data_IF_097483052901
#
_entry.id   IF_097483052901
#
_cell.length_a   1.000
_cell.length_b   1.000
_cell.length_c   1.000
_cell.angle_alpha   90.00
_cell.angle_beta   90.00
_cell.angle_gamma   90.00
#
_symmetry.space_group_name_H-M   'P 1'
#
loop_
_entity.id
_entity.type
_entity.pdbx_description
1 polymer ?
#
# COMPACT_ATOMS: atom_id res chain seq x y z
N UNK A 1 2.41 -1.38 -32.09
CA UNK A 1 1.61 -0.18 -31.56
C UNK A 1 1.07 -0.88 -29.88
N UNK A 2 1.23 -0.59 -29.34
CA UNK A 2 1.03 -0.81 -28.19
C UNK A 2 -0.68 -0.44 -27.69
N UNK A 3 -1.82 -1.57 -27.45
CA UNK A 3 -2.57 -1.23 -26.96
C UNK A 3 -3.28 -0.69 -25.65
N UNK A 4 -2.71 0.73 -25.75
CA UNK A 4 -3.68 1.12 -24.34
C UNK A 4 -4.70 0.63 -24.27
N UNK A 5 -5.19 -0.54 -23.62
CA UNK A 5 -6.12 -1.15 -22.97
C UNK A 5 -6.89 0.38 -22.11
N UNK A 6 -7.98 0.08 -22.34
CA UNK A 6 -9.02 1.19 -21.70
C UNK A 6 -9.12 0.88 -19.94
N UNK A 7 -8.07 1.06 -19.59
CA UNK A 7 -7.73 1.20 -17.75
C UNK A 7 -9.04 1.97 -17.05
N UNK A 8 -9.92 1.44 -16.12
CA UNK A 8 -11.40 1.95 -15.58
C UNK A 8 -10.90 2.39 -14.83
N UNK A 9 -11.22 3.82 -14.23
CA UNK A 9 -10.71 4.75 -13.21
C UNK A 9 -12.30 4.16 -11.96
N UNK A 10 -11.70 3.86 -11.18
CA UNK A 10 -12.99 4.11 -10.35
C UNK A 10 -13.05 5.25 -9.37
N UNK A 11 -14.37 6.01 -9.06
CA UNK A 11 -14.15 7.04 -8.13
C UNK A 11 -14.65 6.03 -6.73
N UNK A 12 -15.23 7.96 -6.05
CA UNK A 12 -15.59 7.71 -4.81
C UNK A 12 -17.26 6.61 -5.02
N UNK A 13 -17.94 7.74 -5.72
CA UNK A 13 -19.18 6.86 -6.37
C UNK A 13 -19.21 5.39 -6.94
N UNK A 14 -18.34 4.72 -7.44
CA UNK A 14 -18.08 3.66 -7.76
C UNK A 14 -17.71 2.47 -6.54
N UNK A 15 -17.78 3.09 -5.40
CA UNK A 15 -16.74 2.37 -4.34
C UNK A 15 -17.73 2.25 -3.05
N UNK A 16 -18.39 1.41 -2.56
CA UNK A 16 -19.29 1.07 -1.38
C UNK A 16 -18.57 0.57 -0.31
N UNK A 17 -18.32 1.74 0.68
CA UNK A 17 -17.54 1.45 2.00
C UNK A 17 -18.20 0.59 2.56
N UNK A 18 -19.50 -0.06 2.45
CA UNK A 18 -20.31 -0.49 3.30
C UNK A 18 -20.50 -2.31 3.12
N UNK A 19 -19.65 -2.62 1.93
CA UNK A 19 -18.95 -3.96 1.42
C UNK A 19 -18.10 -4.30 2.84
N UNK A 20 -17.08 -3.46 3.86
CA UNK A 20 -16.10 -3.45 4.49
C UNK A 20 -17.01 -3.66 6.20
N UNK A 21 -18.53 -3.38 6.44
CA UNK A 21 -19.28 -4.04 7.60
C UNK A 21 -18.99 -5.03 8.28
N UNK A 22 -18.53 -4.93 9.08
CA UNK A 22 -18.41 -6.32 10.10
C UNK A 22 -17.31 -6.55 9.98
N UNK A 23 -16.38 -6.54 8.94
CA UNK A 23 -15.11 -6.93 8.52
C UNK A 23 -13.98 -6.30 9.17
N UNK A 24 -13.03 -7.46 9.62
CA UNK A 24 -11.96 -7.17 10.40
C UNK A 24 -10.91 -6.80 9.55
N UNK A 25 -10.26 -5.85 9.71
CA UNK A 25 -8.82 -5.34 8.80
C UNK A 25 -7.26 -5.41 9.79
N UNK A 26 -6.60 -6.18 9.31
CA UNK A 26 -5.20 -5.89 9.96
C UNK A 26 -4.33 -4.96 9.22
N UNK A 27 -3.64 -4.09 9.95
CA UNK A 27 -2.61 -3.41 9.07
C UNK A 27 -1.35 -3.81 9.52
N UNK A 28 -0.33 -4.47 8.74
CA UNK A 28 0.38 -4.80 9.05
C UNK A 28 1.80 -4.03 8.72
N UNK A 29 2.28 -3.44 9.86
CA UNK A 29 3.47 -2.53 9.69
C UNK A 29 3.09 -1.23 9.85
N UNK A 30 3.46 -0.24 10.82
CA UNK A 30 3.09 1.05 11.12
C UNK A 30 4.07 2.10 10.92
N UNK A 31 4.60 2.15 9.27
CA UNK A 31 5.86 2.95 8.73
C UNK A 31 4.63 3.84 7.83
N UNK A 32 5.68 4.62 6.70
CA UNK A 32 5.10 5.51 6.03
C UNK A 32 3.85 5.28 5.78
N UNK A 33 3.18 4.31 4.78
CA UNK A 33 1.84 3.82 4.48
C UNK A 33 1.08 3.05 5.76
N UNK A 34 1.57 2.60 6.43
CA UNK A 34 1.01 1.78 7.54
C UNK A 34 0.14 2.67 8.75
N UNK A 35 0.83 3.74 8.82
CA UNK A 35 -0.04 4.69 9.84
C UNK A 35 -1.27 5.44 8.78
N UNK A 36 -0.54 5.90 8.24
CA UNK A 36 -1.99 6.90 6.87
C UNK A 36 -3.34 5.46 6.77
N UNK A 37 -3.23 4.27 6.18
CA UNK A 37 -3.79 3.36 6.20
C UNK A 37 -4.39 3.00 6.89
N UNK A 38 -3.95 2.82 8.87
CA UNK A 38 -4.90 2.69 9.78
C UNK A 38 -5.39 3.87 10.65
N UNK A 39 -4.50 4.86 10.57
CA UNK A 39 -5.51 5.90 10.65
C UNK A 39 -7.36 6.31 10.09
N UNK A 40 -6.77 6.52 8.55
CA UNK A 40 -8.00 6.76 7.27
C UNK A 40 -9.10 6.06 7.84
N UNK A 41 -8.40 4.55 7.81
CA UNK A 41 -9.86 3.60 7.78
C UNK A 41 -10.57 3.39 9.40
N UNK A 42 -9.73 4.11 10.05
CA UNK A 42 -10.68 3.82 11.17
C UNK A 42 -11.18 5.31 11.71
N UNK A 43 -10.63 5.92 11.21
CA UNK A 43 -12.32 7.65 10.84
C UNK A 43 -13.01 7.63 10.13
N UNK A 44 -13.03 6.42 8.78
CA UNK A 44 -13.88 6.14 7.98
C UNK A 44 -15.02 5.00 8.73
N UNK A 45 -15.00 4.58 9.73
CA UNK A 45 -15.14 3.84 10.57
C UNK A 45 -15.27 2.28 10.55
N UNK A 46 -14.17 1.81 10.04
CA UNK A 46 -13.70 0.86 9.92
C UNK A 46 -13.21 -0.20 11.31
N UNK A 47 -13.31 -1.55 11.31
CA UNK A 47 -12.52 -2.15 12.39
C UNK A 47 -11.43 -2.51 12.17
N UNK A 48 -10.33 -2.03 12.64
CA UNK A 48 -8.45 -1.43 12.67
C UNK A 48 -7.86 -2.27 13.49
N UNK A 49 -6.93 -3.07 13.13
CA UNK A 49 -5.97 -3.16 14.58
C UNK A 49 -4.62 -3.20 13.45
N UNK A 50 -3.67 -2.87 14.09
CA UNK A 50 -1.72 -2.84 13.87
C UNK A 50 -1.56 -3.92 14.06
N UNK A 51 -0.83 -4.62 12.72
CA UNK A 51 -0.21 -6.21 13.70
C UNK A 51 1.71 -5.42 13.60
N UNK A 52 2.09 -5.69 14.75
CA UNK A 52 3.87 -5.27 14.56
C UNK A 52 4.26 -6.54 15.46
N UNK A 53 5.52 -6.90 15.16
CA UNK A 53 6.63 -7.51 15.89
C UNK A 53 6.83 -7.10 17.05
N UNK A 54 7.26 -7.97 17.46
CA UNK A 54 7.54 -7.60 19.62
C UNK A 54 8.26 -6.83 19.58
N UNK A 55 8.27 -5.91 20.41
CA UNK A 55 9.16 -5.34 20.66
C UNK A 55 9.66 -4.04 19.64
N UNK A 56 8.32 -3.73 18.50
CA UNK A 56 8.44 -2.80 17.26
C UNK A 56 8.57 -1.07 18.52
N UNK A 57 8.95 -0.20 17.89
CA UNK A 57 9.39 0.90 18.32
C UNK A 57 8.09 1.90 17.85
N UNK A 58 6.94 1.15 17.13
CA UNK A 58 6.39 1.96 15.95
C UNK A 58 4.61 1.17 17.49
N UNK A 59 4.65 0.63 18.21
CA UNK A 59 4.09 0.45 18.76
C UNK A 59 3.25 1.35 19.68
N UNK A 60 4.21 2.66 20.86
CA UNK A 60 3.59 3.70 21.72
C UNK A 60 3.14 4.57 20.29
N UNK A 61 3.37 4.66 19.38
CA UNK A 61 3.08 5.57 17.94
C UNK A 61 1.54 5.60 17.84
N UNK A 62 1.26 4.23 17.34
CA UNK A 62 -0.11 3.68 16.63
C UNK A 62 -0.88 3.27 18.25
N UNK A 63 -0.28 3.35 19.28
CA UNK A 63 -1.41 3.17 20.91
C UNK A 63 -1.76 4.64 21.24
N UNK A 64 -1.17 5.64 21.15
CA UNK A 64 -0.94 6.78 21.59
C UNK A 64 -1.85 7.78 20.27
N UNK A 65 -2.59 7.13 19.11
CA UNK A 65 -3.45 7.63 18.55
C UNK A 65 -4.71 6.61 18.30
N UNK A 66 -4.73 5.37 19.46
CA UNK A 66 -5.98 4.84 20.05
C UNK A 66 -6.30 3.79 19.12
N UNK A 67 -4.99 3.63 18.03
CA UNK A 67 -5.22 2.22 17.79
C UNK A 67 -5.05 1.19 18.33
N UNK A 68 -5.56 0.07 18.06
CA UNK A 68 -5.27 -1.49 19.09
C UNK A 68 -3.93 -2.21 18.23
N UNK A 69 -3.06 -2.29 19.09
CA UNK A 69 -2.04 -2.91 18.55
C UNK A 69 -1.92 -4.24 18.65
N UNK A 70 -1.52 -5.43 18.17
CA UNK A 70 -1.45 -6.62 18.31
C UNK A 70 0.00 -7.31 17.64
N UNK A 71 0.29 -8.20 18.18
CA UNK A 71 1.27 -9.27 17.10
C UNK A 71 0.86 -9.78 15.90
N UNK A 72 2.11 -9.60 14.83
CA UNK A 72 1.44 -10.05 13.61
C UNK A 72 0.86 -11.02 13.19
N UNK A 73 0.60 -12.43 14.12
CA UNK A 73 0.23 -13.61 14.02
C UNK A 73 -0.87 -13.77 14.35
N UNK A 74 -1.17 -12.49 15.93
CA UNK A 74 -2.18 -12.25 16.14
C UNK A 74 -3.04 -11.31 15.15
N UNK A 75 -2.81 -10.20 14.45
CA UNK A 75 -3.76 -9.27 14.01
C UNK A 75 -4.18 -10.29 12.83
N UNK A 76 -3.15 -10.87 12.06
CA UNK A 76 -3.39 -12.39 10.95
C UNK A 76 -4.43 -12.98 11.49
N UNK A 77 -4.30 -13.52 12.59
CA UNK A 77 -5.58 -14.53 13.30
C UNK A 77 -6.86 -13.71 13.38
N UNK A 78 -6.60 -12.80 13.44
CA UNK A 78 -8.48 -11.64 14.26
C UNK A 78 -8.83 -11.26 12.73
N UNK A 79 -8.13 -10.90 11.36
CA UNK A 79 -8.34 -10.23 10.40
C UNK A 79 -9.17 -11.01 9.44
N UNK A 80 -9.94 -10.81 8.81
CA UNK A 80 -10.98 -10.94 7.59
C UNK A 80 -10.13 -10.54 6.43
N UNK A 81 -9.55 -9.00 6.51
CA UNK A 81 -8.45 -8.49 5.34
C UNK A 81 -7.33 -8.38 6.04
N UNK A 82 -5.66 -8.61 5.65
CA UNK A 82 -4.51 -8.48 6.19
C UNK A 82 -3.50 -7.37 5.04
N UNK A 83 -3.41 -6.29 5.10
CA UNK A 83 -2.84 -5.33 4.37
C UNK A 83 -1.67 -5.51 4.79
N UNK A 84 -0.66 -5.77 4.10
CA UNK A 84 0.96 -6.09 4.11
C UNK A 84 1.91 -4.69 3.95
N UNK A 85 1.92 -3.83 4.78
CA UNK A 85 2.87 -2.74 4.54
C UNK A 85 4.40 -2.34 5.43
N UNK A 86 5.07 -3.44 5.11
CA UNK A 86 6.26 -4.10 5.65
C UNK A 86 7.32 -3.70 4.99
N UNK A 87 8.66 -3.57 4.65
CA UNK A 87 9.46 -3.55 3.57
C UNK A 87 9.78 -4.72 3.03
N UNK A 88 9.40 -4.52 1.39
CA UNK A 88 9.83 -6.04 1.10
C UNK A 88 10.89 -6.70 1.23
N UNK A 89 11.75 -6.55 1.59
CA UNK A 89 12.95 -7.72 2.06
C UNK A 89 12.66 -8.67 2.73
N UNK A 90 11.64 -7.90 3.82
CA UNK A 90 11.22 -9.10 5.27
C UNK A 90 9.82 -9.12 5.05
N UNK A 91 8.98 -9.00 3.82
CA UNK A 91 7.71 -9.72 3.60
C UNK A 91 7.37 -11.19 3.90
N UNK A 92 8.19 -12.03 2.95
CA UNK A 92 8.06 -13.45 2.67
C UNK A 92 8.24 -13.64 3.80
N UNK A 93 9.13 -13.93 4.74
CA UNK A 93 9.79 -14.36 5.82
C UNK A 93 9.03 -13.87 6.84
N UNK A 94 8.39 -12.77 6.96
CA UNK A 94 6.67 -12.59 8.08
C UNK A 94 5.98 -13.56 7.34
N UNK A 95 5.73 -12.99 6.42
CA UNK A 95 4.25 -13.57 5.73
C UNK A 95 4.73 -15.44 6.12
N UNK A 96 5.23 -16.11 5.55
CA UNK A 96 5.65 -18.00 6.40
C UNK A 96 5.18 -18.20 7.42
N UNK A 97 5.71 -16.79 8.62
CA UNK A 97 6.13 -17.15 9.81
C UNK A 97 4.80 -17.01 10.72
N UNK A 98 4.17 -15.61 10.30
CA UNK A 98 3.14 -15.19 11.03
C UNK A 98 2.05 -14.61 10.39
N UNK A 99 1.66 -14.66 8.90
CA UNK A 99 0.95 -14.57 8.47
C UNK A 99 -0.28 -15.97 7.81
N UNK A 100 1.10 -16.52 7.08
CA UNK A 100 0.20 -18.00 6.00
C UNK A 100 0.14 -18.66 7.07
N UNK A 101 0.03 -18.62 8.64
CA UNK A 101 -0.79 -20.35 9.51
C UNK A 101 -1.64 -19.44 9.50
N UNK A 102 -2.02 -18.35 9.76
CA UNK A 102 -3.03 -17.74 10.08
C UNK A 102 -4.50 -17.29 9.40
N UNK A 103 -3.86 -17.53 8.11
CA UNK A 103 -5.09 -17.08 6.72
C UNK A 103 -6.24 -18.28 7.08
N UNK A 104 -7.36 -18.32 6.30
CA UNK A 104 -8.67 -18.99 6.79
C UNK A 104 -9.24 -18.75 4.79
N UNK A 105 -9.80 -19.54 4.53
CA UNK A 105 -10.32 -19.68 3.51
C UNK A 105 -11.26 -18.11 3.44
N UNK A 106 -11.43 -17.51 2.28
CA UNK A 106 -11.89 -16.11 2.23
C UNK A 106 -11.91 -15.16 2.47
N UNK A 107 -10.72 -15.24 3.27
CA UNK A 107 -9.99 -14.16 3.76
C UNK A 107 -9.15 -13.11 2.72
N UNK A 108 -8.81 -11.95 2.76
CA UNK A 108 -8.18 -11.12 1.60
C UNK A 108 -7.01 -10.86 2.09
N UNK A 109 -5.75 -10.56 0.93
CA UNK A 109 -4.48 -10.66 1.30
C UNK A 109 -4.30 -9.48 0.72
N UNK A 110 -3.76 -7.91 0.83
CA UNK A 110 -3.77 -7.30 0.62
C UNK A 110 -2.17 -6.45 0.22
N UNK A 111 -1.63 -6.08 -0.54
CA UNK A 111 -0.52 -4.95 -0.62
C UNK A 111 -0.86 -3.48 -1.29
N UNK A 112 0.50 -2.86 -0.93
CA UNK A 112 0.46 -2.03 -1.40
C UNK A 112 1.60 -1.13 -2.79
N UNK A 113 2.30 -2.33 -2.70
CA UNK A 113 3.60 -2.51 -4.05
C UNK A 113 3.39 -4.81 -4.82
N UNK A 114 3.43 -4.52 -5.56
CA UNK A 114 3.55 -6.14 -6.31
C UNK A 114 4.09 -6.82 -5.89
N UNK A 115 5.85 -6.51 -5.71
CA UNK A 115 7.11 -7.46 -5.92
C UNK A 115 6.94 -8.61 -5.17
N UNK A 116 6.39 -8.96 -4.45
CA UNK A 116 6.31 -10.21 -3.43
C UNK A 116 5.26 -11.16 -4.23
N UNK A 117 4.67 -11.01 -4.95
CA UNK A 117 3.68 -11.59 -5.56
C UNK A 117 4.49 -11.45 -7.07
N UNK A 118 4.36 -10.27 -7.64
CA UNK A 118 5.03 -10.34 -8.85
C UNK A 118 6.02 -11.78 -8.98
N UNK A 119 7.10 -12.01 -8.46
CA UNK A 119 8.55 -12.08 -8.54
C UNK A 119 8.10 -13.58 -7.56
N UNK A 120 7.26 -14.27 -6.99
CA UNK A 120 6.58 -14.91 -6.52
C UNK A 120 7.33 -15.31 -5.24
N UNK A 121 7.38 -14.72 -4.55
CA UNK A 121 8.46 -14.55 -3.22
C UNK A 121 7.28 -15.01 -2.18
N UNK A 122 6.02 -14.88 -2.02
CA UNK A 122 4.93 -15.09 -1.27
C UNK A 122 3.95 -15.52 -2.29
N UNK A 123 3.23 -17.05 -2.40
CA UNK A 123 1.99 -17.62 -2.73
C UNK A 123 1.55 -17.84 -1.71
N UNK A 124 -0.25 -17.34 -1.65
CA UNK A 124 -0.92 -17.41 -1.27
C UNK A 124 -1.73 -18.81 -1.49
N UNK A 125 -2.69 -19.06 -0.39
CA UNK A 125 -3.61 -20.59 -0.88
C UNK A 125 -4.24 -20.31 -1.67
N UNK A 126 -4.78 -20.81 -2.55
CA UNK A 126 -5.71 -20.93 -4.03
C UNK A 126 -7.57 -20.10 -2.96
N UNK A 127 -7.59 -20.37 -1.84
CA UNK A 127 -9.07 -20.02 -1.32
C UNK A 127 -8.69 -18.63 -0.50
N UNK A 128 -7.79 -17.91 -0.98
CA UNK A 128 -7.56 -16.51 -0.24
C UNK A 128 -7.70 -15.65 -1.77
N UNK A 129 -8.58 -14.40 -1.31
CA UNK A 129 -8.47 -12.95 -1.95
C UNK A 129 -7.08 -12.71 -2.03
N UNK A 130 -6.27 -12.74 -3.33
CA UNK A 130 -5.03 -11.42 -3.05
C UNK A 130 -5.49 -10.38 -4.20
N UNK A 131 -5.39 -8.49 -3.49
CA UNK A 131 -5.38 -7.13 -4.36
C UNK A 131 -4.11 -6.47 -3.71
N UNK A 132 -4.04 -5.78 -4.23
CA UNK A 132 -3.59 -4.22 -4.24
C UNK A 132 -4.35 -3.35 -4.04
N UNK A 133 -4.03 -2.21 -3.40
CA UNK A 133 -4.38 -0.89 -3.44
C UNK A 133 -2.93 -0.01 -2.35
N UNK A 134 -2.69 0.78 -4.17
CA UNK A 134 -0.76 0.99 -4.07
C UNK A 134 -1.48 3.14 -4.64
N UNK A 135 -1.33 3.54 -2.61
CA UNK A 135 -1.04 4.50 -3.42
C UNK A 135 -0.23 5.25 -4.21
N UNK A 136 -0.48 6.32 -5.07
CA UNK A 136 0.65 6.93 -5.66
C UNK A 136 1.34 8.40 -4.42
N UNK A 137 1.39 8.27 -3.44
CA UNK A 137 1.95 9.55 -2.89
C UNK A 137 2.18 8.53 -1.48
N UNK A 138 3.28 9.30 -0.67
CA UNK A 138 3.84 9.65 0.57
C UNK A 138 3.02 9.43 1.85
N UNK A 139 2.82 8.17 2.60
CA UNK A 139 2.10 8.29 3.38
C UNK A 139 1.31 9.29 4.35
N UNK A 140 2.62 10.20 4.39
CA UNK A 140 2.28 12.26 5.16
C UNK A 140 1.23 12.19 4.41
N UNK A 141 1.31 12.01 3.10
CA UNK A 141 0.23 13.17 2.11
C UNK A 141 -0.80 12.59 1.77
N UNK A 142 -0.97 10.63 1.42
CA UNK A 142 -2.29 10.38 1.77
C UNK A 142 -2.98 10.74 3.27
N UNK A 143 -2.32 10.61 4.19
CA UNK A 143 -2.87 11.37 5.44
C UNK A 143 -3.35 12.41 5.66
N UNK A 144 -2.64 13.59 5.00
CA UNK A 144 -3.08 15.05 4.59
C UNK A 144 -3.91 15.58 3.91
N UNK A 145 -3.96 14.68 2.49
CA UNK A 145 -5.02 14.91 1.97
C UNK A 145 -6.29 13.88 2.38
N UNK A 146 -6.40 13.06 2.94
CA UNK A 146 -7.94 12.44 3.64
C UNK A 146 -8.15 13.74 4.71
N UNK A 147 -7.67 14.22 5.48
CA UNK A 147 -7.95 14.98 6.55
C UNK A 147 -8.69 16.46 5.60
N UNK A 148 -7.99 16.91 4.85
CA UNK A 148 -8.13 17.80 4.05
C UNK A 148 -9.88 17.52 3.06
N UNK A 149 -10.51 16.23 3.37
CA UNK A 149 -11.20 15.85 2.34
C UNK A 149 -11.10 15.67 1.15
N UNK A 150 -9.82 15.50 0.79
CA UNK A 150 -9.29 15.65 -0.46
C UNK A 150 -8.76 13.97 -0.53
N UNK A 151 -8.39 13.35 -1.90
CA UNK A 151 -7.91 12.21 -1.49
C UNK A 151 -6.06 12.05 -2.47
N UNK A 152 -5.43 11.24 -2.38
CA UNK A 152 -4.31 10.89 -3.96
C UNK A 152 -4.44 9.54 -4.75
N UNK A 153 -4.04 9.53 -5.79
CA UNK A 153 -4.91 8.77 -6.45
C UNK A 153 -4.02 7.64 -6.26
N UNK A 154 -4.38 6.22 -6.68
CA UNK A 154 -4.23 5.08 -6.27
C UNK A 154 -4.10 4.13 -7.68
N UNK A 155 -3.88 2.78 -7.65
CA UNK A 155 -3.96 1.86 -8.63
C UNK A 155 -4.30 1.21 -7.57
N UNK A 156 -5.61 -0.27 -8.31
CA UNK A 156 -6.40 -0.82 -7.75
C UNK A 156 -5.66 -2.32 -8.48
N UNK A 157 -5.12 -3.26 -8.34
CA UNK A 157 -5.21 -4.68 -8.96
C UNK A 157 -5.45 -6.03 -8.27
N UNK A 158 -6.54 -6.73 -9.08
CA UNK A 158 -6.84 -8.51 -8.46
C UNK A 158 -5.91 -9.08 -8.99
N UNK A 159 -5.20 -10.06 -8.34
CA UNK A 159 -4.24 -10.98 -8.45
C UNK A 159 -5.28 -12.73 -8.25
N UNK A 160 -5.78 -12.38 -7.35
CA UNK A 160 -6.72 -13.75 -7.04
C UNK A 160 -8.05 -13.36 -6.70
N UNK A 161 -9.24 -13.69 -6.98
CA UNK A 161 -10.28 -13.73 -6.98
C UNK A 161 -11.00 -15.00 -6.46
N UNK A 162 -10.84 -15.56 -5.05
CA UNK A 162 -11.06 -16.23 -4.93
C UNK A 162 -12.96 -16.52 -4.51
N UNK A 163 -13.01 -14.98 -3.59
CA UNK A 163 -14.80 -15.05 -3.14
C UNK A 163 -15.46 -15.15 -4.31
N UNK A 164 -15.16 -14.32 -5.50
CA UNK A 164 -15.89 -13.45 -6.73
C UNK A 164 -15.99 -12.30 -6.00
N UNK A 165 -15.77 -11.52 -5.25
CA UNK A 165 -15.51 -10.27 -4.64
C UNK A 165 -14.78 -9.29 -4.44
N UNK A 166 -13.38 -10.03 -4.98
CA UNK A 166 -12.04 -9.39 -4.27
C UNK A 166 -12.29 -7.73 -4.38
N UNK A 167 -12.70 -7.54 -5.82
CA UNK A 167 -12.52 -5.97 -6.81
C UNK A 167 -13.49 -5.16 -5.43
N UNK A 168 -14.56 -5.53 -5.40
CA UNK A 168 -15.52 -4.80 -4.31
C UNK A 168 -15.08 -4.20 -2.97
N UNK A 169 -14.71 -5.69 -2.42
CA UNK A 169 -13.75 -5.16 -1.12
C UNK A 169 -12.56 -4.50 -1.25
N UNK A 170 -12.11 -4.71 -2.41
CA UNK A 170 -10.30 -3.67 -2.51
C UNK A 170 -10.92 -2.54 -2.55
N UNK A 171 -12.01 -2.31 -3.67
CA UNK A 171 -12.37 -0.65 -4.10
C UNK A 171 -13.06 -0.20 -2.38
N UNK A 172 -14.04 -0.82 -1.90
CA UNK A 172 -14.63 -0.41 -0.78
C UNK A 172 -13.40 0.24 0.39
N UNK A 173 -11.65 -0.88 0.47
CA UNK A 173 -10.81 -0.74 1.06
C UNK A 173 -10.18 1.11 0.49
N UNK A 174 -10.67 1.35 -0.60
CA UNK A 174 -9.92 2.36 -1.38
C UNK A 174 -10.62 3.90 -0.77
N UNK A 175 -12.05 3.35 -0.99
CA UNK A 175 -13.18 4.46 -0.61
C UNK A 175 -12.77 4.81 1.08
N UNK A 176 -12.78 3.77 2.18
CA UNK A 176 -12.17 3.70 3.54
C UNK A 176 -11.01 4.59 3.19
N UNK A 177 -9.68 4.12 2.74
CA UNK A 177 -8.57 5.04 2.79
C UNK A 177 -8.54 6.66 1.98
N UNK A 178 -9.48 6.88 1.34
CA UNK A 178 -10.18 8.55 0.78
C UNK A 178 -9.49 8.40 -0.44
N UNK A 179 -8.56 7.12 -0.78
CA UNK A 179 -8.03 7.34 -2.12
C UNK A 179 -9.17 7.69 -3.18
N UNK A 180 -9.90 7.23 -3.19
CA UNK A 180 -11.17 6.96 -4.56
C UNK A 180 -11.68 8.13 -4.64
N UNK A 181 -11.40 9.50 -3.95
CA UNK A 181 -11.96 11.02 -3.94
C UNK A 181 -10.98 11.67 -5.39
N UNK A 182 -9.82 10.73 -5.20
CA UNK A 182 -8.96 11.53 -6.32
C UNK A 182 -9.03 10.41 -8.04
N UNK A 183 -9.10 9.15 -7.35
CA UNK A 183 -9.51 8.43 -8.28
C UNK A 183 -8.20 6.87 -8.32
N UNK A 184 -9.04 6.11 -8.82
CA UNK A 184 -8.36 4.79 -8.62
C UNK A 184 -8.46 3.51 -9.68
N UNK A 185 -6.61 3.72 -10.54
CA UNK A 185 -6.86 3.40 -11.64
C UNK A 185 -6.66 2.10 -11.92
N UNK A 186 -7.62 1.07 -12.74
CA UNK A 186 -7.14 -0.73 -12.72
C UNK A 186 -5.90 -1.09 -13.34
N UNK A 187 -5.07 -1.67 -12.88
CA UNK A 187 -3.95 -2.06 -12.77
C UNK A 187 -3.87 -3.60 -13.17
N UNK A 188 -2.51 -4.30 -13.19
CA UNK A 188 -2.30 -5.69 -13.13
C UNK A 188 -0.89 -5.59 -11.84
N UNK A 189 -1.10 -6.78 -10.86
CA UNK A 189 0.27 -6.78 -9.94
C UNK A 189 1.45 -6.28 -11.08
N UNK A 190 1.85 -7.05 -11.97
CA UNK A 190 3.14 -6.34 -12.59
C UNK A 190 3.12 -5.31 -13.48
N UNK A 191 2.07 -4.93 -14.05
CA UNK A 191 2.68 -3.42 -14.83
C UNK A 191 2.81 -2.53 -13.50
N UNK A 192 2.09 -2.62 -12.53
CA UNK A 192 2.40 -1.71 -11.13
C UNK A 192 3.90 -2.27 -10.72
N UNK A 193 4.35 -3.28 -10.23
CA UNK A 193 5.62 -3.83 -10.09
C UNK A 193 6.87 -3.20 -11.15
N UNK A 194 6.69 -3.43 -12.25
CA UNK A 194 7.83 -2.55 -13.19
C UNK A 194 7.41 -1.66 -13.71
N UNK A 195 6.41 -0.93 -13.22
CA UNK A 195 6.44 0.92 -13.82
C UNK A 195 7.13 1.80 -12.05
N UNK A 196 6.11 1.47 -11.26
CA UNK A 196 6.98 1.53 -10.15
C UNK A 196 8.24 1.89 -9.43
N UNK A 197 8.79 0.37 -9.86
CA UNK A 197 10.18 0.32 -9.52
C UNK A 197 11.38 1.07 -10.93
N UNK A 198 10.72 1.05 -12.22
CA UNK A 198 11.31 2.03 -12.89
C UNK A 198 11.26 3.54 -12.88
N UNK A 199 9.97 3.64 -12.53
CA UNK A 199 9.94 5.10 -11.83
C UNK A 199 10.72 5.84 -10.90
N UNK A 200 11.11 4.91 -9.72
CA UNK A 200 11.74 5.44 -8.35
C UNK A 200 13.27 5.17 -9.10
N UNK A 201 13.73 4.34 -9.87
CA UNK A 201 15.26 4.07 -9.72
C UNK A 201 15.43 4.92 -10.61
N UNK A 202 15.03 5.06 -12.21
CA UNK A 202 15.56 6.28 -13.39
C UNK A 202 15.10 7.66 -13.30
N UNK A 203 13.76 7.44 -12.61
CA UNK A 203 12.85 9.03 -12.01
C UNK A 203 13.28 9.62 -11.27
N UNK A 204 12.13 8.89 -10.45
CA UNK A 204 11.78 10.17 -8.77
C UNK A 204 12.76 10.20 -7.27
N UNK A 205 13.84 9.08 -7.72
CA UNK A 205 14.71 8.98 -6.53
C UNK A 205 16.30 9.21 -7.45
N UNK A 206 16.82 7.98 -8.07
CA UNK A 206 17.76 7.86 -8.75
C UNK A 206 18.24 9.23 -9.98
N UNK A 207 17.58 9.02 -10.85
CA UNK A 207 17.34 10.30 -12.23
C UNK A 207 17.53 11.45 -11.69
N UNK A 208 16.55 12.02 -10.66
CA UNK A 208 16.68 13.38 -10.63
C UNK A 208 17.81 13.94 -9.39
N UNK A 209 18.41 12.58 -9.12
CA UNK A 209 19.66 13.22 -8.06
C UNK A 209 20.56 13.44 -8.57
N UNK A 210 21.51 12.09 -10.01
CA UNK A 210 22.29 12.15 -10.95
C UNK A 210 21.94 13.48 -12.03
N UNK A 211 20.96 13.79 -12.42
CA UNK A 211 20.48 14.91 -13.38
C UNK A 211 21.45 16.74 -12.09
N UNK A 212 21.13 16.38 -11.45
CA UNK A 212 21.05 17.75 -10.08
C UNK A 212 22.88 18.00 -10.26
N UNK A 213 22.91 16.97 -9.66
CA UNK A 213 24.58 16.64 -9.25
C UNK A 213 25.45 16.04 -10.70
N UNK A 214 24.90 15.78 -11.77
CA UNK A 214 25.85 16.51 -13.29
C UNK A 214 25.78 17.85 -13.54
N UNK A 215 24.42 18.65 -13.21
CA UNK A 215 24.17 20.37 -13.53
C UNK A 215 24.81 21.08 -12.85
N UNK A 216 25.22 20.73 -11.72
CA UNK A 216 26.16 21.46 -10.74
C UNK A 216 28.01 21.52 -11.02
N UNK A 217 27.83 19.98 -11.14
CA UNK A 217 29.36 19.68 -11.10
C UNK A 217 30.02 19.93 -12.56
N UNK A 218 29.00 19.68 -13.75
CA UNK A 218 29.70 20.74 -14.82
C UNK A 218 29.86 21.76 -14.89
N UNK A 219 29.04 23.06 -14.47
CA UNK A 219 29.92 24.50 -14.50
C UNK A 219 30.81 24.59 -13.96
N UNK A 220 30.81 24.01 -12.50
CA UNK A 220 31.94 23.89 -11.35
C UNK A 220 33.42 23.45 -12.22
N UNK A 221 33.58 22.42 -13.19
CA UNK A 221 34.76 21.51 -13.79
C UNK A 221 34.83 22.59 -15.00
N UNK A 222 34.18 23.16 -15.73
CA UNK A 222 34.24 24.42 -16.77
C UNK A 222 34.87 25.53 -16.28
N UNK A 223 33.68 26.50 -15.53
CA UNK A 223 34.40 27.86 -14.99
C UNK A 223 34.88 28.31 -14.38
N UNK A 224 35.06 26.76 -13.00
CA UNK A 224 36.29 27.57 -12.15
C UNK A 224 35.14 27.94 -10.62
N UNK A 225 33.76 28.22 -11.42
CA UNK A 225 33.24 29.13 -10.32
C UNK A 225 32.50 28.65 -8.79
N UNK A 226 33.99 27.96 -7.80
CA UNK A 226 33.40 27.75 -6.65
C UNK A 226 33.85 28.74 -6.26
N UNK A 227 34.37 30.12 -6.52
CA UNK A 227 34.92 31.26 -6.07
C UNK A 227 33.45 31.80 -5.78
N UNK A 228 32.04 31.26 -5.99
CA UNK A 228 30.90 32.11 -5.53
C UNK A 228 30.44 31.39 -4.13
N UNK A 229 30.83 30.43 -3.08
CA UNK A 229 30.31 30.24 -2.07
C UNK A 229 30.25 31.18 -1.09
#
# INVERSE_FOLDING_TARGET
MSSYENHKIYYEADCDLSVLDGQKIAVIGYGSQGHAHALNLKESGCDVVVGLYEGSKSKAKAEAQGLKVLTTAEAAKWADIVMILTHDETQAAMYAKDIAPNLEAGNMLMFAHGFNIHYGLINPPADVDVTMIAPKAPGHTVRSEFQAGRGTPALVAVQQDATGKALDRALAYAAGLGVARAGVLETTFRTETETDLFGEQAVLCGGVCALMQAGYETPVSYTHLRAHE
#
